data_IF_625516682359
#
_entry.id   IF_625516682359
#
_cell.length_a   1.000
_cell.length_b   1.000
_cell.length_c   1.000
_cell.angle_alpha   90.00
_cell.angle_beta   90.00
_cell.angle_gamma   90.00
#
_symmetry.space_group_name_H-M   'P 1'
#
loop_
_entity.id
_entity.type
_entity.pdbx_description
1 polymer ?
#
# COMPACT_ATOMS: atom_id res chain seq x y z
N UNK A 1 38.10 -2.82 30.99
CA UNK A 1 37.85 -1.60 30.24
C UNK A 1 38.77 -1.17 29.27
N UNK A 2 38.74 -1.10 28.13
CA UNK A 2 39.64 -0.38 26.84
C UNK A 2 40.51 0.51 27.66
N UNK A 3 41.56 0.84 27.00
CA UNK A 3 42.40 2.71 27.21
C UNK A 3 41.64 3.76 26.50
N UNK A 4 42.08 4.51 27.31
CA UNK A 4 41.24 5.96 27.23
C UNK A 4 41.36 6.16 25.49
N UNK A 5 42.25 6.21 24.63
CA UNK A 5 41.84 6.47 23.02
C UNK A 5 41.18 5.10 22.54
N UNK A 6 41.04 4.00 23.13
CA UNK A 6 40.27 3.29 21.86
C UNK A 6 38.39 3.40 22.64
N UNK A 7 38.63 3.88 24.20
CA UNK A 7 37.31 4.32 24.38
C UNK A 7 36.67 5.69 22.99
N UNK A 8 37.66 6.38 23.16
CA UNK A 8 37.23 7.97 22.04
C UNK A 8 37.32 6.96 21.02
N UNK A 9 37.94 6.12 20.22
CA UNK A 9 37.51 5.66 19.19
C UNK A 9 36.29 4.75 18.84
N UNK A 10 36.29 3.81 19.93
CA UNK A 10 34.58 3.55 19.71
C UNK A 10 33.20 4.72 20.30
N UNK A 11 33.62 5.00 20.81
CA UNK A 11 32.67 6.38 21.37
C UNK A 11 32.13 7.07 20.32
N UNK A 12 33.79 7.95 19.39
CA UNK A 12 33.25 8.10 17.82
C UNK A 12 32.28 7.44 16.98
N UNK A 13 33.18 6.21 16.98
CA UNK A 13 31.90 5.21 15.94
C UNK A 13 30.43 5.38 16.11
N UNK A 14 30.67 5.04 17.26
CA UNK A 14 28.87 4.82 17.64
C UNK A 14 27.85 6.17 17.56
N UNK A 15 28.60 6.99 17.60
CA UNK A 15 28.05 8.66 17.40
C UNK A 15 28.02 8.86 15.95
N UNK A 16 28.91 8.37 14.94
CA UNK A 16 28.59 8.48 13.55
C UNK A 16 27.72 7.24 13.10
N UNK A 17 27.35 6.06 13.82
CA UNK A 17 25.97 5.11 13.45
C UNK A 17 24.99 6.05 13.77
N UNK A 18 25.00 6.25 15.28
CA UNK A 18 23.68 7.27 15.45
C UNK A 18 23.46 8.50 14.24
N UNK A 19 24.40 8.99 14.05
CA UNK A 19 24.50 10.84 12.88
C UNK A 19 23.58 9.82 11.51
N UNK A 20 24.52 8.39 11.30
CA UNK A 20 23.51 8.28 9.75
C UNK A 20 22.33 7.56 10.27
N UNK A 21 22.12 7.02 10.93
CA UNK A 21 20.88 6.18 11.56
C UNK A 21 19.43 7.15 11.23
N UNK A 22 19.90 8.75 12.21
CA UNK A 22 19.07 9.86 12.06
C UNK A 22 19.23 10.10 10.70
N UNK A 23 20.29 10.45 10.18
CA UNK A 23 20.23 11.59 8.47
C UNK A 23 19.10 10.27 8.05
N UNK A 24 19.34 8.93 7.99
CA UNK A 24 18.28 7.95 7.01
C UNK A 24 16.68 8.10 7.55
N UNK A 25 16.68 8.40 9.00
CA UNK A 25 15.30 8.41 9.55
C UNK A 25 14.64 9.67 8.36
N UNK A 26 15.30 10.80 8.85
CA UNK A 26 15.04 11.99 8.38
C UNK A 26 14.61 12.03 6.60
N UNK A 27 15.67 11.64 6.16
CA UNK A 27 15.24 10.94 4.22
C UNK A 27 14.49 10.79 4.18
N UNK A 28 14.20 9.34 5.07
CA UNK A 28 12.72 8.66 4.89
C UNK A 28 11.53 9.54 4.43
N UNK A 29 11.26 10.45 5.79
CA UNK A 29 10.32 11.10 6.30
C UNK A 29 10.38 11.86 5.35
N UNK A 30 11.24 12.55 4.54
CA UNK A 30 11.29 14.20 3.67
C UNK A 30 10.42 13.39 2.12
N UNK A 31 11.68 12.23 1.84
CA UNK A 31 10.22 11.50 1.03
C UNK A 31 9.50 10.94 0.76
N UNK A 32 8.56 10.87 1.85
CA UNK A 32 6.95 11.01 1.91
C UNK A 32 6.43 11.87 2.00
N UNK A 33 7.51 13.37 2.50
CA UNK A 33 6.30 14.05 2.61
C UNK A 33 6.21 14.90 1.05
N UNK A 34 7.61 14.64 0.23
CA UNK A 34 8.01 15.12 -0.88
C UNK A 34 6.96 14.22 -1.84
N UNK A 35 6.63 13.00 -1.82
CA UNK A 35 5.67 11.78 -2.41
C UNK A 35 4.01 12.80 -2.07
N UNK A 36 3.69 12.63 -0.81
CA UNK A 36 2.44 12.96 -0.29
C UNK A 36 1.88 14.25 -1.26
N UNK A 37 3.02 15.81 -1.51
CA UNK A 37 3.00 16.87 -1.60
C UNK A 37 2.53 16.83 -3.07
N UNK A 38 3.53 16.02 -3.99
CA UNK A 38 3.25 15.83 -5.55
C UNK A 38 2.17 15.00 -5.92
N UNK A 39 1.29 13.93 -5.26
CA UNK A 39 0.48 13.56 -5.35
C UNK A 39 -0.68 14.45 -5.22
N UNK A 40 -0.59 15.47 -4.47
CA UNK A 40 -1.86 16.29 -3.98
C UNK A 40 -1.58 16.94 -5.42
N UNK A 41 -0.98 17.59 -5.99
CA UNK A 41 -0.46 18.54 -7.42
C UNK A 41 -0.78 17.72 -8.44
N UNK A 42 -0.79 16.29 -8.25
CA UNK A 42 -1.21 15.60 -9.54
C UNK A 42 -2.48 15.09 -9.26
N UNK A 43 -2.78 14.41 -8.62
CA UNK A 43 -4.81 14.67 -8.69
C UNK A 43 -5.55 15.55 -8.62
N UNK A 44 -4.84 17.09 -7.74
CA UNK A 44 -5.41 18.18 -8.22
C UNK A 44 -5.49 18.88 -9.93
N UNK A 45 -4.42 18.38 -10.60
CA UNK A 45 -4.34 18.26 -12.08
C UNK A 45 -3.56 20.21 -11.78
N UNK A 46 -2.82 20.47 -11.14
CA UNK A 46 -1.82 21.44 -10.46
C UNK A 46 -0.66 21.04 -10.94
N UNK A 47 -0.32 19.97 -11.64
CA UNK A 47 0.62 18.94 -12.52
C UNK A 47 0.26 18.71 -13.33
N UNK A 48 0.63 18.49 -14.32
CA UNK A 48 0.13 17.28 -15.53
C UNK A 48 1.60 17.50 -16.33
N UNK A 49 1.39 15.67 -16.70
CA UNK A 49 2.66 14.98 -17.53
C UNK A 49 2.20 15.51 -19.00
N UNK A 50 3.15 15.65 -19.77
CA UNK A 50 3.21 16.00 -21.23
C UNK A 50 3.67 14.51 -22.19
N UNK A 51 2.89 14.34 -23.50
CA UNK A 51 3.13 13.03 -24.10
C UNK A 51 4.40 13.16 -24.42
N UNK A 52 5.36 11.92 -25.12
CA UNK A 52 6.70 12.15 -25.29
C UNK A 52 6.97 12.72 -26.86
N UNK A 53 5.81 13.24 -27.78
CA UNK A 53 6.13 14.30 -28.35
C UNK A 53 6.19 16.03 -27.97
N UNK A 54 5.62 16.46 -26.39
CA UNK A 54 5.86 17.27 -25.86
C UNK A 54 4.06 17.91 -26.07
N UNK A 55 3.10 17.31 -26.53
CA UNK A 55 1.65 17.24 -26.95
C UNK A 55 0.88 17.29 -25.10
N UNK A 56 -0.08 18.10 -24.72
CA UNK A 56 -1.28 18.22 -23.91
C UNK A 56 -1.84 16.51 -23.96
N UNK A 57 -1.84 16.15 -22.73
CA UNK A 57 -3.11 14.76 -22.68
C UNK A 57 -4.41 15.82 -22.45
N UNK A 58 -5.14 14.31 -23.22
CA UNK A 58 -6.43 14.88 -22.93
C UNK A 58 -7.30 15.22 -21.93
N UNK A 59 -8.21 15.74 -21.55
CA UNK A 59 -8.22 16.17 -19.97
C UNK A 59 -9.19 14.56 -19.16
N UNK A 60 -8.98 14.34 -18.00
CA UNK A 60 -9.41 13.37 -17.62
C UNK A 60 -10.99 13.44 -17.03
N UNK A 61 -11.40 12.42 -17.54
CA UNK A 61 -13.10 12.29 -17.45
C UNK A 61 -13.32 11.47 -15.84
N UNK A 62 -14.51 11.84 -15.36
CA UNK A 62 -14.76 11.80 -13.99
C UNK A 62 -15.38 10.39 -14.52
N UNK A 63 -15.18 9.50 -13.40
CA UNK A 63 -16.16 8.07 -13.53
C UNK A 63 -15.75 7.73 -12.39
N UNK A 64 -16.97 6.70 -11.98
CA UNK A 64 -17.23 5.74 -10.76
C UNK A 64 -15.31 4.54 -10.60
N UNK A 65 -15.31 4.55 -9.36
CA UNK A 65 -14.21 3.39 -9.18
C UNK A 65 -15.05 2.25 -9.93
N UNK A 66 -16.15 1.70 -9.49
CA UNK A 66 -16.92 0.74 -9.99
C UNK A 66 -17.19 0.50 -11.66
N UNK A 67 -16.71 1.53 -12.02
CA UNK A 67 -17.13 1.18 -13.92
C UNK A 67 -15.63 0.74 -13.98
N UNK A 68 -14.66 0.75 -13.40
CA UNK A 68 -12.98 0.83 -13.74
C UNK A 68 -12.25 -0.38 -13.15
N UNK A 69 -13.00 -0.54 -12.23
CA UNK A 69 -12.29 -1.56 -11.02
C UNK A 69 -13.24 -1.97 -9.80
N UNK A 70 -13.68 -3.65 -9.63
CA UNK A 70 -14.31 -4.26 -8.47
C UNK A 70 -13.70 -4.59 -7.38
N UNK A 71 -14.50 -4.54 -6.50
CA UNK A 71 -13.76 -4.86 -5.14
C UNK A 71 -14.36 -6.28 -4.93
N UNK A 72 -13.87 -7.49 -5.05
CA UNK A 72 -13.70 -9.28 -4.83
C UNK A 72 -13.49 -9.04 -3.18
N UNK A 73 -14.64 -9.49 -2.54
CA UNK A 73 -14.56 -10.37 -0.85
C UNK A 73 -13.56 -11.64 -1.13
N UNK A 74 -13.50 -11.66 0.47
CA UNK A 74 -12.76 -12.99 0.76
C UNK A 74 -13.63 -14.10 1.18
N UNK A 75 -13.51 -15.66 1.17
CA UNK A 75 -13.85 -16.47 1.85
C UNK A 75 -14.26 -16.49 3.64
N UNK A 76 -15.40 -16.79 3.87
CA UNK A 76 -15.36 -16.84 5.07
C UNK A 76 -14.96 -18.18 5.77
N UNK A 77 -13.64 -18.19 6.41
CA UNK A 77 -12.77 -19.60 6.79
C UNK A 77 -14.15 -19.37 8.37
N UNK A 78 -13.61 -21.00 8.54
CA UNK A 78 -13.76 -21.15 10.44
C UNK A 78 -12.44 -21.20 10.58
N UNK A 79 -12.22 -20.34 11.62
CA UNK A 79 -11.26 -19.80 13.24
C UNK A 79 -10.78 -21.45 13.79
N UNK A 80 -12.02 -22.02 14.14
CA UNK A 80 -11.88 -23.63 14.60
C UNK A 80 -10.71 -24.25 13.91
N UNK A 81 -10.69 -24.12 12.29
CA UNK A 81 -9.88 -25.18 11.40
C UNK A 81 -8.42 -24.16 10.58
N UNK A 82 -8.21 -23.26 11.84
CA UNK A 82 -6.72 -22.67 11.23
C UNK A 82 -5.69 -23.50 11.65
N UNK A 83 -4.52 -23.27 10.86
CA UNK A 83 -3.51 -24.24 11.21
C UNK A 83 -2.48 -23.45 11.34
N UNK A 84 -1.22 -23.84 11.93
CA UNK A 84 0.11 -23.55 11.51
C UNK A 84 1.09 -23.45 10.23
N UNK A 85 0.00 -24.35 9.16
CA UNK A 85 0.88 -24.83 7.90
C UNK A 85 0.14 -24.89 7.59
N UNK A 86 0.49 -24.78 5.66
CA UNK A 86 -0.70 -24.39 4.72
C UNK A 86 -1.17 -23.24 3.59
N UNK A 87 -1.79 -23.08 3.32
CA UNK A 87 -1.89 -21.49 2.61
C UNK A 87 -2.66 -20.35 3.35
N UNK A 88 -1.39 -19.70 3.38
CA UNK A 88 -1.79 -18.91 4.24
C UNK A 88 -3.21 -17.95 4.09
N UNK A 89 -3.55 -17.45 5.20
CA UNK A 89 -4.68 -16.78 4.87
C UNK A 89 -4.27 -14.94 5.29
N UNK A 90 -4.87 -13.97 4.46
CA UNK A 90 -4.55 -12.92 4.90
C UNK A 90 -6.10 -12.09 5.46
N UNK A 91 -6.11 -11.88 6.73
CA UNK A 91 -7.25 -11.38 7.37
C UNK A 91 -6.58 -9.17 7.75
N UNK A 92 -8.03 -8.67 8.29
CA UNK A 92 -7.91 -7.58 8.58
C UNK A 92 -6.93 -6.94 8.94
N UNK A 93 -6.41 -8.05 10.18
CA UNK A 93 -4.94 -7.70 11.21
C UNK A 93 -4.07 -8.22 10.63
N UNK A 94 -3.66 -8.01 9.53
CA UNK A 94 -2.57 -8.14 8.59
C UNK A 94 -2.78 -7.20 7.96
N UNK A 95 -3.70 -6.29 7.27
CA UNK A 95 -3.36 -4.82 7.41
C UNK A 95 -2.73 -4.02 8.03
N UNK A 96 -1.37 -3.35 7.31
CA UNK A 96 -0.44 -2.40 8.10
C UNK A 96 -1.08 -1.18 8.61
N UNK A 97 -1.20 -0.84 9.58
CA UNK A 97 -1.22 0.68 9.50
C UNK A 97 0.25 1.62 9.40
N UNK A 98 1.47 0.79 9.05
CA UNK A 98 2.20 1.72 9.24
C UNK A 98 3.42 1.60 7.62
N UNK A 99 2.92 0.98 6.80
CA UNK A 99 3.50 0.77 5.60
C UNK A 99 2.78 -0.01 4.18
N UNK A 100 3.08 0.38 3.06
CA UNK A 100 1.95 0.08 2.23
C UNK A 100 1.83 -2.18 1.76
N UNK A 101 2.80 -2.43 2.75
CA UNK A 101 2.78 -3.97 2.53
C UNK A 101 1.77 -4.71 3.87
N UNK A 102 1.65 -6.21 3.71
CA UNK A 102 0.49 -6.45 4.58
C UNK A 102 2.03 -6.65 6.07
N UNK A 103 1.29 -7.31 7.22
CA UNK A 103 2.02 -7.46 8.13
C UNK A 103 1.91 -9.34 8.44
N UNK A 104 2.87 -9.32 8.25
CA UNK A 104 3.32 -11.27 8.23
C UNK A 104 3.71 -12.17 9.51
N UNK A 105 3.57 -11.25 10.44
CA UNK A 105 4.13 -11.63 11.90
C UNK A 105 3.25 -12.55 12.28
N UNK A 106 1.96 -12.42 11.68
CA UNK A 106 1.26 -13.52 12.43
C UNK A 106 -0.04 -14.10 11.81
N UNK A 107 0.22 -14.68 10.69
CA UNK A 107 -0.32 -15.43 9.49
C UNK A 107 -0.92 -16.59 10.27
N UNK A 108 -2.22 -17.45 10.03
CA UNK A 108 -2.38 -17.87 9.66
C UNK A 108 -2.89 -19.04 8.79
N UNK A 109 -2.79 -20.25 8.76
CA UNK A 109 -3.23 -20.97 7.49
C UNK A 109 -4.44 -22.10 7.32
N UNK A 110 -4.36 -22.38 6.06
CA UNK A 110 -5.64 -23.51 5.64
C UNK A 110 -5.88 -24.28 4.77
N UNK A 111 -6.08 -25.12 5.09
CA UNK A 111 -5.81 -26.39 4.08
C UNK A 111 -6.61 -26.04 2.02
N UNK A 112 -6.16 -26.72 1.88
CA UNK A 112 -6.66 -26.13 0.22
C UNK A 112 -8.15 -26.41 0.23
N UNK A 113 -9.16 -25.34 -0.48
CA UNK A 113 -9.87 -25.56 -0.80
C UNK A 113 -10.44 -25.34 -2.36
N UNK A 114 -11.33 -27.05 -2.44
CA UNK A 114 -11.88 -26.67 -3.75
C UNK A 114 -12.30 -25.92 -4.16
N UNK A 115 -12.23 -25.44 -5.67
CA UNK A 115 -12.64 -24.47 -6.19
C UNK A 115 -12.64 -22.85 -5.55
N UNK A 116 -11.88 -22.96 -4.80
CA UNK A 116 -11.33 -21.33 -4.14
C UNK A 116 -10.72 -20.21 -4.98
N UNK A 117 -10.08 -20.41 -6.43
CA UNK A 117 -9.26 -19.61 -7.39
C UNK A 117 -9.54 -17.97 -6.91
N UNK A 118 -11.22 -17.85 -7.14
CA UNK A 118 -11.47 -16.48 -6.76
C UNK A 118 -11.25 -15.83 -5.75
N UNK A 119 -10.72 -16.97 -4.10
CA UNK A 119 -10.15 -16.10 -3.38
C UNK A 119 -8.86 -16.40 -3.33
N UNK A 120 -7.81 -16.41 -4.52
CA UNK A 120 -6.37 -16.26 -3.85
C UNK A 120 -6.03 -15.10 -4.43
N UNK A 121 -4.99 -14.94 -3.75
CA UNK A 121 -4.64 -13.23 -4.01
C UNK A 121 -2.82 -13.73 -4.27
N UNK A 122 -2.20 -12.74 -4.85
CA UNK A 122 -0.48 -12.93 -5.66
C UNK A 122 0.24 -11.99 -4.66
N UNK A 123 1.12 -11.81 -5.12
CA UNK A 123 2.19 -10.84 -5.06
C UNK A 123 1.83 -9.42 -6.42
N UNK A 124 1.58 -8.47 -5.42
CA UNK A 124 1.65 -6.99 -6.08
C UNK A 124 -0.06 -6.98 -5.78
N UNK A 125 -0.80 -8.21 -5.23
CA UNK A 125 -2.20 -7.52 -5.07
C UNK A 125 -2.73 -6.15 -3.94
N UNK A 126 -3.25 -5.98 -4.25
CA UNK A 126 -3.84 -4.36 -3.31
C UNK A 126 -5.67 -4.89 -2.91
N UNK A 127 -5.24 -4.58 -1.24
CA UNK A 127 -6.49 -5.20 -0.93
C UNK A 127 -6.65 -3.90 0.30
N UNK A 128 -7.51 -4.01 0.94
CA UNK A 128 -8.17 -3.22 1.83
C UNK A 128 -9.24 -3.70 2.84
N UNK A 129 -9.34 -3.79 4.24
CA UNK A 129 -9.32 -3.78 5.29
C UNK A 129 -11.00 -2.94 5.30
N UNK A 130 -12.21 -4.22 5.20
CA UNK A 130 -13.44 -3.57 4.97
C UNK A 130 -14.13 -3.59 6.37
N UNK A 131 -13.70 -4.40 7.70
CA UNK A 131 -14.26 -4.04 8.87
C UNK A 131 -13.16 -3.99 9.82
N UNK A 132 -14.05 -3.84 11.22
CA UNK A 132 -12.50 -3.51 12.18
C UNK A 132 -11.97 -2.51 12.50
N UNK A 133 -10.58 -2.38 13.50
CA UNK A 133 -9.81 -1.07 13.75
C UNK A 133 -9.36 -1.01 12.41
N UNK A 134 -9.07 -1.67 11.20
CA UNK A 134 -8.01 -0.94 10.48
C UNK A 134 -9.08 -1.12 9.22
N UNK A 135 -10.52 -0.59 9.18
CA UNK A 135 -11.24 -0.10 8.18
C UNK A 135 -10.99 0.84 7.55
N UNK A 136 -10.77 0.38 6.04
CA UNK A 136 -10.40 1.30 5.38
C UNK A 136 -9.00 1.28 4.75
N UNK A 137 -7.76 0.96 5.81
CA UNK A 137 -6.28 1.09 5.57
C UNK A 137 -6.52 -0.67 4.44
N UNK A 138 -5.45 0.50 3.58
CA UNK A 138 -5.06 -0.32 2.05
C UNK A 138 -3.64 -1.48 2.42
N UNK A 139 -3.35 -2.36 1.71
CA UNK A 139 -2.42 -2.86 1.48
C UNK A 139 -1.78 -3.83 0.19
N UNK A 140 -0.40 -3.72 -0.38
CA UNK A 140 0.25 -4.50 -0.97
C UNK A 140 0.26 -5.76 -0.66
N UNK A 141 -0.31 -7.10 -1.07
CA UNK A 141 0.29 -8.37 -0.64
C UNK A 141 1.78 -8.56 -1.23
N UNK A 142 2.84 -8.84 -0.66
CA UNK A 142 4.20 -9.14 -0.75
C UNK A 142 4.72 -10.12 -0.53
N UNK A 143 4.27 -11.21 -0.83
CA UNK A 143 4.68 -12.49 -0.22
C UNK A 143 4.72 -13.27 -1.57
N UNK A 144 5.67 -14.19 -1.48
CA UNK A 144 5.95 -14.97 -2.70
C UNK A 144 4.74 -16.18 -3.23
N UNK A 145 4.45 -16.83 -1.62
CA UNK A 145 3.18 -17.53 -1.98
C UNK A 145 1.99 -17.06 -2.13
N UNK A 146 1.09 -17.50 -3.10
CA UNK A 146 -0.31 -17.44 -3.01
C UNK A 146 -0.98 -17.70 -2.04
N UNK A 147 -1.50 -16.97 -1.02
CA UNK A 147 -2.66 -16.60 -0.32
C UNK A 147 -4.45 -16.32 -0.05
N UNK A 148 -4.79 -17.04 0.46
CA UNK A 148 -6.17 -16.48 0.77
C UNK A 148 -6.87 -16.00 1.47
N UNK A 149 -7.77 -15.54 1.26
CA UNK A 149 -8.44 -13.56 1.02
C UNK A 149 -9.66 -14.11 2.01
N UNK A 150 -9.15 -13.63 3.34
CA UNK A 150 -10.65 -13.25 4.20
C UNK A 150 -12.10 -12.66 4.28
N UNK A 151 -13.12 -12.68 4.38
CA UNK A 151 -14.27 -12.42 4.19
C UNK A 151 -14.33 -10.77 4.19
N UNK A 152 -13.53 -10.43 5.29
CA UNK A 152 -13.32 -9.06 5.58
C UNK A 152 -12.21 -8.33 4.83
N UNK A 153 -12.15 -8.71 3.80
CA UNK A 153 -10.91 -7.77 3.22
C UNK A 153 -11.13 -8.07 1.62
N UNK A 154 -11.22 -6.90 1.30
CA UNK A 154 -11.60 -6.60 -0.27
C UNK A 154 -10.26 -6.89 -0.87
N UNK A 155 -10.40 -7.49 -2.79
CA UNK A 155 -9.75 -7.74 -3.23
C UNK A 155 -9.54 -6.46 -4.60
N UNK A 156 -8.99 -5.75 -5.20
CA UNK A 156 -9.14 -4.46 -6.33
C UNK A 156 -8.66 -5.66 -7.60
N UNK A 157 -10.03 -5.55 -7.91
CA UNK A 157 -9.84 -5.98 -9.50
C UNK A 157 -10.17 -5.32 -10.59
N UNK A 158 -9.04 -4.30 -11.34
CA UNK A 158 -8.86 -3.51 -12.20
C UNK A 158 -8.81 -4.08 -13.49
N UNK A 159 -9.99 -3.11 -14.19
CA UNK A 159 -10.00 -3.80 -15.83
C UNK A 159 -8.38 -2.77 -16.41
N UNK A 160 -8.09 -3.89 -16.95
CA UNK A 160 -6.43 -3.57 -17.40
C UNK A 160 -6.44 -2.84 -18.65
N UNK A 161 -8.07 -2.66 -19.38
CA UNK A 161 -8.12 -1.95 -20.58
C UNK A 161 -8.35 -0.80 -20.08
N UNK A 162 -8.95 -0.41 -19.36
CA UNK A 162 -9.38 0.92 -18.63
C UNK A 162 -8.33 1.81 -17.83
N UNK A 163 -8.14 1.21 -16.44
CA UNK A 163 -7.43 1.29 -15.68
C UNK A 163 -5.87 0.84 -15.15
N UNK A 164 -5.20 1.05 -15.31
CA UNK A 164 -3.44 0.82 -14.58
C UNK A 164 -3.40 0.67 -13.40
N UNK A 165 -2.74 -0.57 -13.08
CA UNK A 165 -2.97 -1.44 -11.74
C UNK A 165 -2.03 -0.24 -11.12
N UNK A 166 -0.76 0.18 -11.55
CA UNK A 166 0.03 1.21 -10.96
C UNK A 166 -0.60 2.38 -10.64
N UNK A 167 -1.57 2.81 -11.56
CA UNK A 167 -2.12 4.24 -10.76
C UNK A 167 -3.63 4.07 -9.87
N UNK A 168 -4.07 2.74 -9.91
CA UNK A 168 -5.06 2.09 -8.72
C UNK A 168 -4.30 2.68 -7.59
N UNK A 169 -2.97 1.92 -7.48
CA UNK A 169 -2.64 1.80 -6.22
C UNK A 169 -1.84 3.29 -5.96
N UNK A 170 -2.14 3.98 -6.85
CA UNK A 170 -1.74 5.72 -6.05
C UNK A 170 -2.70 6.28 -6.09
N UNK A 171 -4.17 6.36 -6.59
CA UNK A 171 -5.44 6.61 -6.21
C UNK A 171 -5.61 6.26 -4.68
N UNK A 172 -5.46 4.49 -4.53
CA UNK A 172 -5.84 4.22 -3.13
C UNK A 172 -5.53 4.87 -1.76
N UNK A 173 -3.70 4.71 -2.23
CA UNK A 173 -2.82 5.85 -1.12
C UNK A 173 -2.98 6.87 -1.27
N UNK A 174 -3.87 7.84 -1.76
CA UNK A 174 -4.13 9.20 -2.28
C UNK A 174 -5.06 9.89 -0.87
N UNK A 175 -4.82 11.21 -0.91
CA UNK A 175 -5.75 11.94 0.12
C UNK A 175 -7.26 11.80 -0.53
N UNK A 176 -7.82 11.59 -2.05
CA UNK A 176 -8.60 11.34 -2.60
C UNK A 176 -9.79 10.58 -2.20
N UNK A 177 -8.80 9.14 -2.20
CA UNK A 177 -9.84 8.14 -1.45
C UNK A 177 -9.91 7.78 -0.32
N UNK A 178 -8.38 8.58 0.72
CA UNK A 178 -9.06 8.30 2.15
C UNK A 178 -10.26 10.02 2.91
N UNK A 179 -10.37 10.85 1.68
CA UNK A 179 -11.16 11.58 2.33
C UNK A 179 -13.14 10.85 2.02
N UNK A 180 -12.67 10.32 1.05
CA UNK A 180 -14.45 9.47 0.37
C UNK A 180 -14.50 8.47 1.44
N UNK A 181 -13.25 7.68 1.70
CA UNK A 181 -13.70 6.63 3.09
C UNK A 181 -13.67 7.16 4.07
N UNK A 182 -13.27 8.43 4.70
CA UNK A 182 -13.89 9.08 5.99
C UNK A 182 -15.36 9.03 5.97
N UNK A 183 -15.77 10.25 4.58
CA UNK A 183 -16.95 10.10 4.35
C UNK A 183 -18.36 9.29 4.69
N UNK A 184 -17.76 8.43 4.08
CA UNK A 184 -18.00 6.85 4.37
C UNK A 184 -18.41 6.73 5.75
N UNK A 185 -18.00 6.21 6.57
CA UNK A 185 -16.88 6.21 7.51
C UNK A 185 -17.48 6.72 8.50
N UNK A 186 -18.12 8.54 8.70
CA UNK A 186 -18.57 8.68 9.68
C UNK A 186 -19.78 9.34 9.53
N UNK A 187 -20.57 8.44 8.25
CA UNK A 187 -22.15 8.43 8.54
C UNK A 187 -22.57 6.93 8.99
N UNK A 188 -22.01 6.06 8.93
CA UNK A 188 -21.85 4.41 9.75
C UNK A 188 -22.01 4.21 11.39
N UNK A 189 -23.06 3.48 11.61
CA UNK A 189 -23.01 3.58 13.17
C UNK A 189 -22.05 2.44 13.53
N UNK A 190 -20.97 1.72 12.96
CA UNK A 190 -19.86 0.82 13.31
C UNK A 190 -19.18 1.29 12.17
N UNK A 191 -17.34 1.18 12.16
CA UNK A 191 -16.64 1.60 11.25
C UNK A 191 -16.68 0.05 10.27
N UNK A 192 -17.29 0.17 9.23
CA UNK A 192 -17.54 -0.73 8.17
C UNK A 192 -17.77 -0.10 6.67
N UNK A 193 -16.91 -0.72 5.81
CA UNK A 193 -17.37 -0.38 4.03
C UNK A 193 -17.33 -1.21 3.37
N UNK A 194 -18.39 -1.54 2.75
CA UNK A 194 -19.12 -2.40 1.90
C UNK A 194 -18.01 -2.43 0.41
N UNK A 195 -17.99 -2.97 -0.47
CA UNK A 195 -17.53 -3.30 -1.90
C UNK A 195 -18.10 -2.24 -2.66
N UNK A 196 -19.39 -1.87 -2.44
CA UNK A 196 -20.60 -0.68 -3.10
C UNK A 196 -20.29 0.91 -3.09
N UNK A 197 -19.46 1.12 -1.84
CA UNK A 197 -19.54 2.07 -0.89
C UNK A 197 -17.98 2.44 -1.90
N UNK A 198 -16.93 1.43 -1.69
CA UNK A 198 -15.58 1.81 -2.17
C UNK A 198 -16.06 2.07 -4.02
N UNK A 199 -16.79 1.10 -4.69
CA UNK A 199 -17.13 0.88 -6.38
C UNK A 199 -18.08 2.34 -6.39
N UNK A 200 -18.43 3.06 -5.19
CA UNK A 200 -19.02 4.14 -5.26
C UNK A 200 -18.03 5.35 -5.33
N UNK A 201 -16.84 5.15 -5.16
CA UNK A 201 -15.73 6.51 -4.92
C UNK A 201 -15.95 6.92 -6.37
N UNK A 202 -15.73 8.45 -6.51
CA UNK A 202 -15.56 9.25 -7.80
C UNK A 202 -13.86 9.43 -8.04
N UNK A 203 -13.96 9.37 -9.30
CA UNK A 203 -12.02 9.30 -9.41
C UNK A 203 -11.68 9.96 -10.74
N UNK A 204 -11.30 11.01 -11.07
CA UNK A 204 -10.56 11.70 -11.88
C UNK A 204 -9.81 10.59 -13.02
N UNK A 205 -9.97 10.32 -14.13
CA UNK A 205 -8.99 9.12 -15.28
C UNK A 205 -8.65 9.74 -16.41
N UNK A 206 -7.22 9.88 -16.13
CA UNK A 206 -6.38 10.25 -17.27
C UNK A 206 -6.41 9.38 -18.38
N UNK A 207 -6.20 10.12 -19.51
CA UNK A 207 -5.68 8.62 -20.80
C UNK A 207 -4.97 7.57 -19.91
N UNK A 208 -5.12 5.90 -20.54
CA UNK A 208 -4.00 4.74 -19.83
C UNK A 208 -2.51 5.36 -20.19
N UNK A 209 -2.03 6.18 -21.28
CA UNK A 209 -0.59 6.49 -21.15
C UNK A 209 -0.77 7.10 -20.13
N UNK A 210 -1.31 8.36 -19.81
CA UNK A 210 -1.04 8.98 -18.73
C UNK A 210 -0.94 8.67 -17.06
N UNK A 211 -1.81 7.67 -17.64
CA UNK A 211 -2.01 6.74 -15.71
C UNK A 211 -0.60 6.48 -15.75
N UNK A 212 -0.05 5.67 -16.93
CA UNK A 212 1.20 4.48 -16.70
C UNK A 212 2.52 5.72 -16.41
N UNK A 213 2.47 7.06 -17.03
CA UNK A 213 3.27 7.53 -16.93
C UNK A 213 3.31 8.30 -14.99
N UNK A 214 2.23 8.67 -14.72
CA UNK A 214 1.75 8.66 -13.18
C UNK A 214 2.08 7.98 -12.07
N UNK A 215 2.08 6.65 -12.70
CA UNK A 215 2.28 5.61 -11.73
C UNK A 215 3.61 5.34 -11.83
N UNK A 216 4.23 5.26 -12.65
CA UNK A 216 5.81 5.08 -13.17
C UNK A 216 6.36 6.06 -12.16
N UNK A 217 6.00 7.28 -12.25
CA UNK A 217 6.63 8.30 -11.50
C UNK A 217 6.62 8.57 -10.02
N UNK A 218 5.39 7.99 -9.60
CA UNK A 218 5.07 8.18 -8.22
C UNK A 218 5.72 6.82 -7.52
N UNK A 219 5.43 5.33 -7.85
CA UNK A 219 6.50 4.19 -7.62
C UNK A 219 7.91 4.55 -7.89
N UNK A 220 8.68 5.39 -8.75
CA UNK A 220 10.14 5.12 -8.59
C UNK A 220 10.51 6.38 -7.26
N UNK A 221 9.61 6.98 -6.60
CA UNK A 221 9.91 7.51 -5.06
C UNK A 221 9.36 6.54 -4.20
N UNK A 222 8.41 5.85 -4.60
CA UNK A 222 8.15 4.13 -3.41
C UNK A 222 9.70 3.50 -3.64
N UNK A 223 10.37 3.15 -4.58
CA UNK A 223 11.54 2.57 -4.40
C UNK A 223 12.61 3.40 -4.04
N UNK A 224 12.58 4.70 -3.65
CA UNK A 224 13.36 5.35 -2.86
C UNK A 224 13.28 5.11 -1.75
N UNK A 225 11.69 5.68 -1.47
CA UNK A 225 11.31 5.17 -0.06
C UNK A 225 11.88 3.92 0.78
N UNK A 226 11.63 3.11 0.01
CA UNK A 226 11.94 1.70 0.70
C UNK A 226 13.10 1.62 0.74
N UNK A 227 14.07 1.96 -0.43
CA UNK A 227 15.70 1.89 0.02
C UNK A 227 16.43 2.04 0.89
N UNK A 228 15.60 3.30 1.31
CA UNK A 228 16.22 4.30 2.39
C UNK A 228 15.57 3.61 3.49
N UNK A 229 14.84 3.20 3.77
CA UNK A 229 14.09 2.35 5.12
C UNK A 229 14.98 1.11 5.24
N UNK A 230 15.15 -0.02 4.04
CA UNK A 230 15.97 -1.13 3.97
C UNK A 230 17.44 -0.23 4.75
N UNK A 231 18.18 0.40 4.22
CA UNK A 231 19.46 1.01 4.52
C UNK A 231 19.07 1.21 6.45
N UNK A 232 17.93 1.83 6.32
CA UNK A 232 17.69 2.67 8.25
C UNK A 232 17.65 1.20 8.93
N UNK A 233 17.13 0.05 8.62
CA UNK A 233 16.70 -0.53 9.07
C UNK A 233 18.05 -2.06 9.14
N UNK A 234 18.86 -1.96 8.28
CA UNK A 234 20.12 -2.62 8.32
C UNK A 234 21.51 -1.71 9.24
N UNK A 235 21.10 -0.12 9.20
CA UNK A 235 21.92 0.88 10.19
C UNK A 235 21.60 0.14 11.50
N UNK A 236 20.64 -0.05 12.32
CA UNK A 236 20.00 0.07 13.34
C UNK A 236 20.33 -1.86 13.74
N UNK A 237 20.29 -2.27 12.76
CA UNK A 237 20.72 -4.19 13.54
C UNK A 237 22.21 -3.94 13.71
N UNK A 238 22.79 -3.50 12.90
CA UNK A 238 24.26 -3.00 13.11
C UNK A 238 24.49 -2.42 14.51
N UNK A 239 23.80 -1.35 14.97
CA UNK A 239 24.46 -0.61 16.50
C UNK A 239 23.43 -1.77 17.32
N UNK A 240 22.74 -2.58 16.93
CA UNK A 240 22.83 -4.08 18.24
C UNK A 240 23.68 -4.53 18.82
#
# INVERSE_FOLDING_TARGET
>A
YPAKPEQQKIAAFLTAVDTKIEQLSNKKALLGEYKKGLMQQIFSQAIRFKADDGSDFPDWEEKKLGDVCKLQGGYAFKSAEFQKHGIPIIRISNISNNNDFIDNRNLVYYNEIKNSDKFIIKNGDLIVAMSGATTGKSSIYNLIEDAYLNQRVGLFKANNSLLDYGFLIQIVFSYIFATQLDSVLVAGAQPNVSSKDIEGFEISLPSKIEQNKIANFLSSIDSKIEQVGKQLDESKQFKK
#
